data_IF_375917243657
#
_entry.id   IF_375917243657
#
_cell.length_a   1.000
_cell.length_b   1.000
_cell.length_c   1.000
_cell.angle_alpha   90.00
_cell.angle_beta   90.00
_cell.angle_gamma   90.00
#
_symmetry.space_group_name_H-M   'P 1'
#
loop_
_entity.id
_entity.type
_entity.pdbx_description
1 polymer ?
#
# COMPACT_ATOMS: atom_id res chain seq x y z
N UNK A 1 0.26 26.72 -11.61
CA UNK A 1 -1.46 26.36 -12.46
C UNK A 1 -2.17 27.55 -11.71
N UNK A 2 -2.92 28.22 -12.18
CA UNK A 2 -4.01 28.54 -11.64
C UNK A 2 -5.65 28.62 -11.64
N UNK A 3 -6.00 28.37 -10.91
CA UNK A 3 -7.39 27.42 -10.85
C UNK A 3 -8.45 28.31 -11.12
N UNK A 4 -9.18 28.70 -12.04
CA UNK A 4 -10.01 29.46 -12.12
C UNK A 4 -11.54 29.19 -11.14
N UNK A 5 -12.24 30.41 -11.08
CA UNK A 5 -13.29 30.47 -9.89
C UNK A 5 -14.52 29.56 -10.25
N UNK A 6 -14.91 29.33 -11.55
CA UNK A 6 -16.28 28.61 -12.11
C UNK A 6 -15.00 26.79 -12.77
N UNK A 7 -14.02 26.89 -12.32
CA UNK A 7 -13.50 25.69 -12.46
C UNK A 7 -13.97 24.46 -11.34
N UNK A 8 -13.88 22.80 -11.71
CA UNK A 8 -14.11 21.83 -10.54
C UNK A 8 -12.78 22.33 -9.50
N UNK A 9 -13.61 22.45 -7.93
CA UNK A 9 -13.10 22.51 -7.25
C UNK A 9 -11.38 21.57 -7.00
N UNK A 10 -10.23 21.37 -6.66
CA UNK A 10 -9.34 20.77 -6.65
C UNK A 10 -9.54 19.67 -5.57
N UNK A 11 -10.46 19.69 -4.74
CA UNK A 11 -10.87 18.87 -3.44
C UNK A 11 -11.38 17.89 -3.81
N UNK A 12 -11.57 17.63 -5.19
CA UNK A 12 -12.42 16.54 -5.58
C UNK A 12 -14.04 16.50 -5.54
N UNK A 13 -14.62 17.59 -4.50
CA UNK A 13 -16.15 17.88 -4.30
C UNK A 13 -16.99 17.31 -5.68
N UNK A 14 -16.55 18.14 -6.70
CA UNK A 14 -17.31 18.40 -7.68
C UNK A 14 -18.13 19.76 -7.96
N UNK A 15 -17.85 20.23 -6.91
CA UNK A 15 -18.59 21.65 -6.72
C UNK A 15 -17.45 22.46 -7.52
N UNK A 16 -18.20 23.76 -8.04
CA UNK A 16 -17.46 24.67 -8.82
C UNK A 16 -15.96 25.78 -7.22
N UNK A 17 -14.96 25.59 -7.76
CA UNK A 17 -14.32 26.26 -6.89
C UNK A 17 -14.37 27.39 -6.05
N UNK A 18 -15.26 28.25 -6.75
CA UNK A 18 -16.26 29.30 -6.12
C UNK A 18 -16.98 29.46 -5.12
N UNK A 19 -17.74 28.01 -5.26
CA UNK A 19 -18.64 27.49 -4.05
C UNK A 19 -18.18 26.15 -2.92
N UNK A 20 -17.16 26.15 -3.29
CA UNK A 20 -15.98 25.24 -2.41
C UNK A 20 -14.91 25.93 -1.15
N UNK A 21 -13.96 25.50 -2.26
CA UNK A 21 -12.59 26.02 -1.37
C UNK A 21 -12.28 27.44 -1.47
N UNK A 22 -13.07 28.01 -2.70
CA UNK A 22 -12.32 29.21 -2.85
C UNK A 22 -12.93 30.23 -1.14
N UNK A 23 -11.77 30.81 -0.45
CA UNK A 23 -12.31 31.92 0.53
C UNK A 23 -12.35 30.95 1.70
N UNK A 24 -12.30 29.85 1.76
CA UNK A 24 -11.94 28.80 3.37
C UNK A 24 -10.47 29.06 3.63
N UNK A 25 -10.24 29.19 5.01
CA UNK A 25 -9.04 29.30 5.09
C UNK A 25 -8.50 27.65 5.64
N UNK A 26 -7.46 27.69 5.27
CA UNK A 26 -6.50 26.49 5.25
C UNK A 26 -6.53 26.01 6.73
N UNK A 27 -6.97 24.95 7.49
CA UNK A 27 -6.86 24.24 8.25
C UNK A 27 -5.18 24.27 9.48
N UNK A 28 -5.59 25.03 10.52
CA UNK A 28 -3.95 25.63 10.86
C UNK A 28 -3.07 24.83 11.14
N UNK A 29 -3.62 23.50 11.62
CA UNK A 29 -3.16 22.24 12.34
C UNK A 29 -2.36 21.50 10.81
N UNK A 30 -2.96 21.21 9.53
CA UNK A 30 -2.43 20.85 8.42
C UNK A 30 -1.71 21.68 7.88
N UNK A 31 -1.27 22.73 7.78
CA UNK A 31 -0.95 23.64 7.44
C UNK A 31 0.91 24.25 8.41
N UNK A 32 0.30 24.05 9.28
CA UNK A 32 1.66 24.43 10.13
C UNK A 32 2.92 22.97 9.64
N UNK A 33 4.07 23.97 9.36
CA UNK A 33 5.17 22.52 8.76
C UNK A 33 5.77 22.17 10.00
N UNK A 34 5.59 22.22 11.36
CA UNK A 34 5.68 21.62 12.69
C UNK A 34 4.86 20.55 12.78
N UNK A 35 3.61 20.24 12.32
CA UNK A 35 2.89 19.39 12.11
C UNK A 35 3.23 17.76 11.37
N UNK A 36 4.19 18.72 10.06
CA UNK A 36 4.09 17.72 8.81
C UNK A 36 4.37 16.31 9.57
N UNK A 37 5.03 15.93 10.24
CA UNK A 37 5.33 14.16 10.51
C UNK A 37 4.30 13.79 10.80
N UNK A 38 3.59 14.19 12.01
CA UNK A 38 2.35 13.92 12.46
C UNK A 38 1.10 13.49 11.62
N UNK A 39 0.76 14.51 10.64
CA UNK A 39 -0.16 14.58 9.98
C UNK A 39 0.63 13.64 8.24
N UNK A 40 1.86 13.69 7.82
CA UNK A 40 2.06 12.17 6.79
C UNK A 40 1.49 11.33 7.94
N UNK A 41 2.04 10.73 9.22
CA UNK A 41 1.35 9.68 9.60
C UNK A 41 0.33 9.41 9.79
N UNK A 42 -0.26 9.98 10.20
CA UNK A 42 -2.13 10.40 10.05
C UNK A 42 -2.65 9.47 8.74
N UNK A 43 -2.54 10.52 8.27
CA UNK A 43 -2.57 10.36 6.23
C UNK A 43 -2.54 9.14 5.97
N UNK A 44 -1.37 8.95 5.82
CA UNK A 44 -0.93 7.54 5.69
C UNK A 44 -1.69 6.34 6.29
N UNK A 45 -1.95 6.41 7.65
CA UNK A 45 -2.65 5.64 8.56
C UNK A 45 -4.18 5.33 7.96
N UNK A 46 -4.52 6.46 7.50
CA UNK A 46 -6.18 6.58 7.21
C UNK A 46 -6.15 6.16 5.79
N UNK A 47 -5.18 6.63 4.69
CA UNK A 47 -4.99 5.80 3.03
C UNK A 47 -4.67 4.65 3.04
N UNK A 48 -5.04 3.82 4.29
CA UNK A 48 -4.59 2.29 4.34
C UNK A 48 -6.05 1.74 3.99
N UNK A 49 -5.96 0.94 2.38
CA UNK A 49 -7.09 0.31 1.82
C UNK A 49 -6.87 -0.98 2.79
N UNK A 50 -7.43 -1.47 3.52
CA UNK A 50 -8.17 -3.62 3.41
C UNK A 50 -8.75 -3.82 2.75
N UNK A 51 -8.39 -4.81 1.65
CA UNK A 51 -9.63 -5.28 0.84
C UNK A 51 -8.64 -6.74 0.59
N UNK A 52 -9.43 -7.47 0.17
CA UNK A 52 -9.13 -8.50 -0.92
C UNK A 52 -9.01 -8.51 -2.21
N UNK A 53 -8.31 -8.53 -3.12
CA UNK A 53 -8.42 -8.65 -4.63
C UNK A 53 -8.44 -9.84 -5.10
N UNK A 54 -8.50 -10.81 -4.61
CA UNK A 54 -9.13 -12.60 -5.01
C UNK A 54 -10.61 -12.07 -5.88
N UNK A 55 -10.95 -12.43 -6.99
CA UNK A 55 -11.79 -12.75 -8.12
C UNK A 55 -12.97 -12.55 -7.45
N UNK A 56 -12.81 -14.05 -7.03
CA UNK A 56 -13.85 -14.46 -5.53
C UNK A 56 -13.85 -14.43 -4.42
N UNK A 57 -14.99 -13.54 -4.50
CA UNK A 57 -15.01 -12.35 -3.00
C UNK A 57 -15.79 -13.38 -2.38
N UNK A 58 -16.74 -14.40 -2.73
CA UNK A 58 -18.00 -14.96 -1.70
C UNK A 58 -17.23 -16.02 -0.92
N UNK A 59 -16.13 -16.58 -1.40
CA UNK A 59 -15.28 -17.37 -1.01
C UNK A 59 -14.01 -16.51 0.48
N UNK A 60 -14.58 -15.06 0.22
CA UNK A 60 -13.25 -14.65 1.14
C UNK A 60 -13.57 -14.76 2.72
N UNK A 61 -12.53 -15.27 3.62
CA UNK A 61 -12.82 -15.26 5.24
C UNK A 61 -12.72 -13.15 5.48
N UNK A 62 -13.82 -13.27 6.31
CA UNK A 62 -13.77 -11.57 6.87
C UNK A 62 -12.20 -11.17 7.65
N UNK A 63 -11.02 -11.69 7.56
CA UNK A 63 -9.90 -11.06 7.64
C UNK A 63 -9.00 -10.82 6.88
N UNK A 64 -8.71 -9.35 6.35
CA UNK A 64 -7.66 -8.93 6.11
C UNK A 64 -6.34 -8.93 6.63
N UNK A 65 -5.70 -9.40 6.05
CA UNK A 65 -4.14 -9.91 6.67
C UNK A 65 -3.09 -8.91 6.21
N UNK A 66 -1.88 -8.38 6.79
CA UNK A 66 -0.77 -8.36 6.12
C UNK A 66 -0.05 -9.04 5.39
N UNK A 67 -0.42 -9.46 4.12
CA UNK A 67 0.03 -10.48 2.99
C UNK A 67 1.59 -9.89 2.57
N UNK A 68 2.87 -10.46 2.12
CA UNK A 68 3.21 -10.26 2.06
C UNK A 68 4.01 -10.48 0.02
N UNK A 69 4.05 -9.59 -0.66
CA UNK A 69 4.43 -9.49 -2.11
C UNK A 69 5.57 -10.49 -2.22
N UNK A 70 6.71 -10.42 -1.48
CA UNK A 70 7.31 -11.00 -1.50
C UNK A 70 7.64 -11.90 -0.20
N UNK A 71 8.15 -13.53 -0.80
CA UNK A 71 7.90 -14.35 0.37
C UNK A 71 9.20 -14.13 1.61
N UNK A 72 8.56 -14.33 2.71
CA UNK A 72 9.25 -13.86 4.21
C UNK A 72 10.29 -14.56 4.71
N UNK A 73 9.31 -15.57 4.50
CA UNK A 73 10.54 -17.12 4.92
C UNK A 73 11.03 -18.07 3.59
N UNK A 74 11.03 -17.16 2.70
CA UNK A 74 12.26 -17.87 1.43
C UNK A 74 13.16 -16.62 1.31
N UNK A 75 12.72 -15.80 0.18
CA UNK A 75 13.49 -14.78 -0.35
C UNK A 75 13.74 -13.72 0.74
N UNK A 76 13.21 -13.15 1.10
CA UNK A 76 13.43 -12.17 2.40
C UNK A 76 14.24 -12.60 3.44
N UNK A 77 14.02 -13.63 4.08
CA UNK A 77 14.78 -14.16 4.94
C UNK A 77 16.64 -14.48 4.36
N UNK A 78 16.85 -14.77 3.31
CA UNK A 78 17.86 -14.82 2.33
C UNK A 78 18.25 -13.45 2.27
N UNK A 79 17.63 -12.44 1.85
CA UNK A 79 17.90 -10.85 1.57
C UNK A 79 18.74 -10.45 2.74
N UNK A 80 18.04 -10.94 4.17
CA UNK A 80 18.06 -10.24 5.55
C UNK A 80 19.14 -10.06 6.03
N UNK A 81 20.14 -9.59 6.54
CA UNK A 81 21.07 -9.33 7.77
C UNK A 81 20.44 -9.19 9.25
N UNK A 82 20.56 -10.45 10.34
CA UNK A 82 19.60 -10.00 10.94
C UNK A 82 18.14 -9.77 11.37
N UNK A 83 17.83 -9.91 10.57
CA UNK A 83 16.34 -10.31 9.71
C UNK A 83 15.83 -8.41 9.49
N UNK A 84 16.78 -7.89 9.17
CA UNK A 84 16.26 -6.33 8.62
C UNK A 84 16.66 -6.44 7.29
N UNK A 85 16.26 -5.73 6.41
CA UNK A 85 16.53 -5.69 4.95
C UNK A 85 16.30 -3.87 4.44
N UNK A 86 17.06 -3.72 3.78
CA UNK A 86 17.02 -2.20 3.04
C UNK A 86 16.00 -1.99 2.52
N UNK A 87 15.09 -1.05 1.61
CA UNK A 87 13.83 -0.84 0.84
C UNK A 87 14.05 0.55 0.39
N UNK A 88 13.73 0.41 -0.40
CA UNK A 88 13.75 2.01 -1.65
C UNK A 88 12.67 2.62 -1.58
N UNK A 89 11.99 2.63 0.07
CA UNK A 89 10.54 3.33 0.18
C UNK A 89 10.62 3.87 1.63
N UNK A 90 10.05 5.06 1.74
CA UNK A 90 10.28 6.05 2.85
C UNK A 90 9.23 5.58 3.94
N UNK A 91 9.59 5.40 5.46
CA UNK A 91 8.84 5.20 6.56
C UNK A 91 7.95 6.35 6.95
N UNK A 92 7.03 5.72 7.94
CA UNK A 92 6.09 6.60 8.22
C UNK A 92 6.82 8.41 9.05
N UNK A 93 7.82 7.89 9.58
CA UNK A 93 8.30 7.94 10.59
C UNK A 93 9.71 8.99 9.69
N UNK A 94 10.28 8.51 8.81
CA UNK A 94 11.17 9.61 7.73
C UNK A 94 10.38 9.36 5.96
N UNK A 95 9.50 10.40 6.21
CA UNK A 95 9.08 10.69 4.56
C UNK A 95 9.95 10.94 3.62
N UNK A 96 11.32 12.10 3.91
CA UNK A 96 12.39 12.31 3.23
C UNK A 96 13.19 11.33 2.99
N UNK A 97 13.45 9.94 3.53
CA UNK A 97 14.61 9.08 3.24
C UNK A 97 14.26 8.03 1.72
N UNK A 98 15.38 8.17 1.18
CA UNK A 98 15.36 7.59 0.05
C UNK A 98 14.88 5.93 0.05
N UNK A 99 15.64 5.29 0.97
CA UNK A 99 16.00 4.04 1.32
C UNK A 99 16.07 4.08 3.18
N UNK A 100 15.20 3.13 3.47
CA UNK A 100 14.80 2.84 4.96
C UNK A 100 14.75 1.65 5.64
N UNK A 101 15.43 1.54 6.59
CA UNK A 101 15.58 -0.01 6.92
C UNK A 101 13.98 -1.09 7.35
N UNK A 102 13.63 -1.96 7.20
CA UNK A 102 12.69 -2.78 7.18
C UNK A 102 13.00 -4.28 8.28
N UNK A 103 11.79 -4.47 8.93
CA UNK A 103 11.96 -5.84 9.56
C UNK A 103 11.72 -6.84 7.91
N UNK A 104 12.42 -7.99 8.66
CA UNK A 104 11.64 -8.63 7.27
C UNK A 104 10.16 -9.09 7.57
N UNK A 105 9.28 -8.92 8.90
CA UNK A 105 7.98 -9.38 8.90
C UNK A 105 7.11 -8.30 8.86
N UNK A 106 7.92 -7.15 8.21
CA UNK A 106 6.92 -5.68 7.20
C UNK A 106 7.38 -5.26 6.24
N UNK A 107 8.99 -5.97 5.86
CA UNK A 107 8.86 -5.59 4.65
C UNK A 107 8.19 -6.31 3.27
N UNK A 108 7.72 -5.66 2.34
CA UNK A 108 6.68 -5.72 1.43
C UNK A 108 5.50 -6.38 1.40
N UNK A 109 4.96 -5.85 2.91
CA UNK A 109 3.55 -6.03 3.45
C UNK A 109 2.37 -5.40 2.99
N UNK A 110 1.04 -5.82 2.80
CA UNK A 110 0.31 -4.73 1.94
C UNK A 110 -1.48 -5.57 2.46
N UNK A 111 -2.08 -4.63 2.79
CA UNK A 111 -3.49 -5.18 2.91
C UNK A 111 -4.21 -5.62 1.94
N UNK A 112 -3.96 -6.22 0.96
CA UNK A 112 -4.19 -6.78 -0.25
C UNK A 112 -5.37 -8.13 -0.87
N UNK A 113 -4.97 -8.95 0.53
CA UNK A 113 -5.48 -10.23 0.76
C UNK A 113 -6.03 -10.48 2.15
N UNK A 114 -7.10 -11.62 2.03
CA UNK A 114 -7.80 -12.27 3.36
C UNK A 114 -6.57 -13.55 3.74
N UNK A 115 -7.29 -14.07 5.09
CA UNK A 115 -6.08 -14.86 5.30
C UNK A 115 -6.09 -15.90 4.39
N UNK A 116 -7.44 -16.19 4.19
CA UNK A 116 -7.87 -17.47 3.23
C UNK A 116 -7.18 -17.68 2.01
N UNK A 117 -7.32 -16.79 1.18
CA UNK A 117 -7.04 -16.42 0.19
C UNK A 117 -5.37 -16.14 0.13
N UNK A 118 -4.80 -15.71 0.53
CA UNK A 118 -3.56 -15.88 0.57
C UNK A 118 -3.28 -16.96 1.22
N UNK A 119 -3.66 -18.03 1.67
CA UNK A 119 -2.92 -19.38 2.17
C UNK A 119 -3.17 -19.97 0.98
N UNK A 120 -4.62 -20.04 0.76
CA UNK A 120 -4.76 -21.22 -0.71
C UNK A 120 -3.94 -20.57 -1.77
N UNK A 121 -4.03 -19.20 -2.37
CA UNK A 121 -3.91 -19.01 -3.82
C UNK A 121 -2.27 -19.46 -3.80
N UNK A 122 -1.24 -18.86 -3.16
CA UNK A 122 0.12 -18.73 -3.13
C UNK A 122 1.05 -20.27 -2.74
N UNK A 123 -0.29 -20.77 -1.89
CA UNK A 123 0.33 -22.25 -1.46
C UNK A 123 1.36 -22.84 -2.47
N UNK A 124 1.09 -23.01 -3.83
CA UNK A 124 1.86 -23.76 -4.63
C UNK A 124 3.90 -23.55 -4.19
N UNK A 125 3.38 -21.74 -4.72
CA UNK A 125 5.02 -21.04 -4.67
C UNK A 125 5.04 -20.72 -3.28
N UNK A 126 4.96 -21.07 -1.96
CA UNK A 126 4.88 -20.95 -0.67
C UNK A 126 5.87 -22.36 -0.02
N UNK A 127 5.46 -23.44 -0.86
CA UNK A 127 5.78 -25.19 -0.46
C UNK A 127 6.52 -25.55 -0.83
N UNK A 128 7.21 -24.97 -2.53
CA UNK A 128 7.89 -25.72 -2.99
C UNK A 128 9.07 -24.60 -3.74
N UNK A 129 9.96 -25.55 -4.26
CA UNK A 129 11.30 -24.44 -4.97
C UNK A 129 10.34 -24.30 -6.01
N UNK A 130 10.79 -23.03 -6.54
CA UNK A 130 10.45 -22.37 -7.82
C UNK A 130 10.96 -23.55 -9.13
N UNK A 131 10.11 -24.21 -9.61
CA UNK A 131 10.24 -24.91 -10.58
C UNK A 131 9.86 -24.30 -11.78
N UNK A 132 9.59 -23.25 -12.42
CA UNK A 132 8.90 -22.58 -13.42
C UNK A 132 7.66 -23.15 -14.39
N UNK A 133 6.99 -23.62 -13.35
CA UNK A 133 5.88 -24.14 -13.89
C UNK A 133 5.10 -22.84 -14.66
N UNK A 134 4.58 -22.82 -15.44
CA UNK A 134 3.35 -21.94 -15.72
C UNK A 134 2.94 -21.09 -14.47
N UNK A 135 2.24 -22.28 -13.32
CA UNK A 135 1.50 -22.21 -12.28
C UNK A 135 2.25 -21.03 -11.37
N UNK A 136 3.65 -21.34 -11.21
CA UNK A 136 4.70 -20.54 -9.90
C UNK A 136 5.06 -19.24 -10.77
N UNK A 137 4.92 -18.84 -12.43
CA UNK A 137 5.48 -18.20 -13.22
C UNK A 137 3.83 -17.09 -12.58
N UNK A 138 2.30 -17.90 -13.23
CA UNK A 138 1.37 -17.01 -13.33
C UNK A 138 1.32 -16.19 -11.13
N UNK A 139 1.46 -16.68 -10.52
CA UNK A 139 1.19 -16.91 -9.25
C UNK A 139 2.47 -15.61 -8.30
N UNK A 140 3.66 -15.54 -8.90
CA UNK A 140 4.30 -15.23 -8.49
C UNK A 140 4.19 -13.45 -9.21
N UNK A 141 3.58 -13.61 -10.78
CA UNK A 141 3.22 -12.16 -11.36
C UNK A 141 2.24 -11.53 -10.96
N UNK A 142 1.07 -12.39 -10.09
CA UNK A 142 -0.37 -12.28 -9.85
C UNK A 142 -0.24 -11.57 -8.52
N UNK A 143 1.22 -12.07 -7.44
CA UNK A 143 0.88 -11.13 -6.29
C UNK A 143 2.33 -10.30 -7.20
N UNK A 144 2.63 -10.09 -7.23
CA UNK A 144 3.30 -8.88 -7.98
C UNK A 144 2.17 -7.75 -8.50
N UNK A 145 1.46 -8.08 -9.43
CA UNK A 145 0.21 -7.04 -9.94
C UNK A 145 -0.43 -6.84 -8.84
N UNK A 146 -1.21 -7.70 -7.83
CA UNK A 146 -1.63 -7.07 -6.62
C UNK A 146 -1.26 -6.09 -5.44
N UNK A 147 0.13 -6.19 -5.90
CA UNK A 147 0.55 -5.12 -4.80
C UNK A 147 0.70 -3.95 -5.84
N UNK A 148 0.97 -3.64 -6.78
CA UNK A 148 1.20 -2.53 -7.70
C UNK A 148 -0.37 -1.90 -8.17
N UNK A 149 -1.59 -2.82 -8.06
CA UNK A 149 -2.38 -2.43 -8.25
C UNK A 149 -3.42 -1.81 -6.81
N UNK A 150 -2.96 -2.75 -5.63
CA UNK A 150 -3.87 -2.02 -4.65
C UNK A 150 -3.14 -0.64 -4.05
N UNK A 151 -1.56 -0.17 -4.39
CA UNK A 151 -1.03 1.13 -4.41
C UNK A 151 -1.55 2.14 -5.24
N UNK A 152 -2.31 1.42 -6.89
CA UNK A 152 -3.09 2.75 -7.33
C UNK A 152 -4.74 2.94 -7.03
N UNK A 153 -5.32 2.24 -6.45
CA UNK A 153 -6.27 2.18 -5.07
C UNK A 153 -6.37 2.81 -4.52
N UNK A 154 -5.26 3.09 -3.72
CA UNK A 154 -4.88 4.35 -2.68
C UNK A 154 -4.96 5.79 -3.52
N UNK A 155 -4.66 5.57 -4.89
CA UNK A 155 -4.37 7.16 -5.59
C UNK A 155 -5.18 7.58 -6.41
N UNK A 156 -6.36 6.65 -5.83
CA UNK A 156 -8.01 7.62 -6.66
C UNK A 156 -8.71 7.88 -5.61
#
# INVERSE_FOLDING_TARGET
>A
MRIGRNDPCPCGSGKKYKKCCLGKADDVYYSNPLNLLETYKKVRKESRIKRCLHPKSDECSEKIIGAHSIQNNKIIKRLSSNGIVYMPCPKSDNPFAPMTVYGRKEATVFTGFCGYHDKTVFQPIEDGMFDKSIQHIFLYTYRCFAIEYHKKIILK
#
